data_IF_484799600827
#
_entry.id   IF_484799600827
#
_cell.length_a   1.000
_cell.length_b   1.000
_cell.length_c   1.000
_cell.angle_alpha   90.00
_cell.angle_beta   90.00
_cell.angle_gamma   90.00
#
_symmetry.space_group_name_H-M   'P 1'
#
loop_
_entity.id
_entity.type
_entity.pdbx_description
1 polymer ?
#
# COMPACT_ATOMS: atom_id res chain seq x y z
N UNK A 1 -20.75 4.39 26.58
CA UNK A 1 -19.66 3.78 26.24
C UNK A 1 -19.14 3.52 24.94
N UNK A 2 -20.23 2.62 24.55
CA UNK A 2 -20.24 1.94 22.84
C UNK A 2 -19.97 3.12 21.92
N UNK A 3 -20.82 3.78 22.37
CA UNK A 3 -20.69 4.81 21.14
C UNK A 3 -19.95 5.95 21.42
N UNK A 4 -18.93 5.99 21.93
CA UNK A 4 -18.05 6.93 22.51
C UNK A 4 -16.60 6.53 21.38
N UNK A 5 -16.63 4.98 21.64
CA UNK A 5 -15.44 4.61 20.86
C UNK A 5 -15.90 4.54 19.74
N UNK A 6 -17.27 4.30 19.28
CA UNK A 6 -17.19 3.83 17.71
C UNK A 6 -17.09 5.52 17.53
N UNK A 7 -17.47 6.75 17.74
CA UNK A 7 -17.72 8.09 17.30
C UNK A 7 -15.72 8.03 17.08
N UNK A 8 -15.09 7.79 18.05
CA UNK A 8 -13.78 7.99 18.28
C UNK A 8 -12.89 7.48 17.28
N UNK A 9 -13.93 6.02 16.71
CA UNK A 9 -12.86 5.34 15.65
C UNK A 9 -12.79 6.07 14.45
N UNK A 10 -14.51 6.88 14.12
CA UNK A 10 -14.82 7.31 13.10
C UNK A 10 -13.91 8.66 12.76
N UNK A 11 -13.56 9.19 13.83
CA UNK A 11 -12.71 10.79 13.68
C UNK A 11 -11.27 9.97 13.59
N UNK A 12 -11.13 9.10 14.25
CA UNK A 12 -9.43 8.32 13.61
C UNK A 12 -9.77 8.11 12.29
N UNK A 13 -10.30 7.59 11.77
CA UNK A 13 -10.70 7.12 9.95
C UNK A 13 -10.64 8.26 9.14
N UNK A 14 -11.51 9.17 10.06
CA UNK A 14 -11.77 10.46 8.89
C UNK A 14 -10.44 11.38 9.01
N UNK A 15 -9.66 11.03 9.95
CA UNK A 15 -8.15 11.86 10.28
C UNK A 15 -7.54 11.25 8.87
N UNK A 16 -7.42 10.01 9.34
CA UNK A 16 -6.46 9.15 7.84
C UNK A 16 -6.85 9.45 6.89
N UNK A 17 -8.16 9.38 6.08
CA UNK A 17 -8.47 10.37 5.12
C UNK A 17 -8.20 11.02 4.68
N UNK A 18 -7.89 11.99 5.72
CA UNK A 18 -7.98 13.18 4.87
C UNK A 18 -6.13 13.40 4.86
N UNK A 19 -5.96 13.01 5.66
CA UNK A 19 -3.94 12.52 5.45
C UNK A 19 -3.71 12.05 4.30
N UNK A 20 -4.31 11.01 3.72
CA UNK A 20 -4.37 10.09 2.69
C UNK A 20 -4.63 11.15 1.35
N UNK A 21 -5.58 11.78 1.64
CA UNK A 21 -6.16 13.39 0.21
C UNK A 21 -5.06 14.44 0.46
N UNK A 22 -4.56 14.56 1.44
CA UNK A 22 -3.38 15.47 1.53
C UNK A 22 -2.52 15.22 0.93
N UNK A 23 -1.81 14.08 0.94
CA UNK A 23 -0.68 13.59 0.44
C UNK A 23 -0.58 13.25 -1.31
N UNK A 24 -1.60 12.95 -1.77
CA UNK A 24 -2.14 12.59 -3.08
C UNK A 24 -2.15 14.49 -3.40
N UNK A 25 -2.35 15.59 -3.04
CA UNK A 25 -2.29 16.59 -3.77
C UNK A 25 -0.86 17.02 -3.46
N UNK A 26 -0.15 16.44 -2.52
CA UNK A 26 0.96 17.43 -2.52
C UNK A 26 2.13 16.70 -3.02
N UNK A 27 2.56 15.66 -3.74
CA UNK A 27 3.27 14.79 -3.64
C UNK A 27 2.98 14.41 -5.21
N UNK A 28 3.78 13.95 -6.24
CA UNK A 28 3.75 14.22 -7.57
C UNK A 28 3.67 12.58 -8.00
N UNK A 29 4.16 11.78 -7.09
CA UNK A 29 4.28 10.16 -7.37
C UNK A 29 3.78 9.17 -6.36
N UNK A 30 3.14 9.89 -5.30
CA UNK A 30 2.57 8.62 -4.26
C UNK A 30 2.42 7.50 -4.93
N UNK A 31 2.49 6.53 -3.76
CA UNK A 31 2.57 5.11 -3.99
C UNK A 31 1.85 4.57 -2.72
N UNK A 32 1.01 3.34 -2.63
CA UNK A 32 0.48 2.85 -1.78
C UNK A 32 1.63 1.45 -1.01
N UNK A 33 2.23 1.14 -0.66
CA UNK A 33 2.94 -0.23 0.39
C UNK A 33 1.87 -1.12 0.71
N UNK A 34 2.11 -2.37 -0.03
CA UNK A 34 1.60 -3.43 0.11
C UNK A 34 2.52 -4.46 0.95
N UNK A 35 2.12 -4.85 1.91
CA UNK A 35 2.89 -5.53 2.59
C UNK A 35 1.98 -6.70 2.63
N UNK A 36 1.10 -7.25 2.82
CA UNK A 36 0.34 -8.30 3.02
C UNK A 36 -0.02 -8.48 4.65
N UNK A 37 0.36 -7.61 4.92
CA UNK A 37 -0.27 -7.61 7.09
C UNK A 37 -0.98 -6.73 6.90
N UNK A 38 -2.17 -6.57 8.06
CA UNK A 38 -3.34 -6.28 8.50
C UNK A 38 -3.13 -4.83 8.23
N UNK A 39 -2.19 -3.88 8.83
CA UNK A 39 -2.05 -2.99 8.07
C UNK A 39 -2.31 -2.04 6.98
N UNK A 40 -1.40 -2.82 5.83
CA UNK A 40 -1.55 -2.51 4.90
C UNK A 40 -2.68 -2.64 4.20
N UNK A 41 -3.65 -3.68 4.60
CA UNK A 41 -4.76 -4.10 3.78
C UNK A 41 -5.70 -2.40 4.71
N UNK A 42 -5.82 -2.22 5.63
CA UNK A 42 -6.43 -1.53 6.26
C UNK A 42 -6.19 0.06 5.93
N UNK A 43 -4.75 0.02 5.49
CA UNK A 43 -4.29 1.42 4.64
C UNK A 43 -5.22 0.99 3.38
N UNK A 44 -4.98 0.46 2.08
CA UNK A 44 -5.74 0.18 1.53
C UNK A 44 -7.07 0.65 1.28
N UNK A 45 -7.87 -0.02 2.57
CA UNK A 45 -8.70 0.36 2.11
C UNK A 45 -9.65 1.47 2.98
N UNK A 46 -8.99 2.31 3.58
CA UNK A 46 -9.27 3.93 3.66
C UNK A 46 -8.60 4.20 2.49
N UNK A 47 -7.53 4.63 1.04
CA UNK A 47 -7.30 5.18 0.63
C UNK A 47 -8.42 5.04 -0.67
N UNK A 48 -9.11 3.72 -0.59
CA UNK A 48 -10.56 3.34 -1.35
C UNK A 48 -11.42 4.39 -0.77
N UNK A 49 -11.74 4.22 0.48
CA UNK A 49 -12.78 5.56 1.14
C UNK A 49 -12.50 7.03 0.63
N UNK A 50 -11.31 7.02 0.93
CA UNK A 50 -10.53 8.61 0.16
C UNK A 50 -11.04 9.63 -1.12
N UNK A 51 -11.23 8.15 -1.81
CA UNK A 51 -11.20 8.66 -3.60
C UNK A 51 -12.32 8.12 -4.07
N UNK A 52 -13.43 7.44 -3.60
CA UNK A 52 -14.60 7.15 -3.39
C UNK A 52 -15.32 7.94 -4.23
N UNK A 53 -16.31 8.25 -5.25
CA UNK A 53 -16.16 7.21 -6.30
C UNK A 53 -15.65 7.03 -7.15
N UNK A 54 -14.67 7.81 -6.82
CA UNK A 54 -13.01 7.63 -8.13
C UNK A 54 -12.24 6.25 -7.60
N UNK A 55 -11.06 6.21 -8.45
CA UNK A 55 -10.48 4.63 -8.47
C UNK A 55 -9.14 6.11 -7.39
N UNK A 56 -8.32 4.80 -6.66
CA UNK A 56 -7.16 5.15 -6.12
C UNK A 56 -6.35 6.26 -7.13
N UNK A 57 -5.45 7.68 -7.30
CA UNK A 57 -4.98 7.68 -8.06
C UNK A 57 -3.17 7.29 -8.65
N UNK A 58 -3.40 6.81 -7.52
CA UNK A 58 -1.60 6.26 -7.26
C UNK A 58 -1.39 4.62 -7.29
N UNK A 59 -0.19 4.05 -7.75
CA UNK A 59 -0.37 2.84 -7.90
C UNK A 59 0.34 2.05 -6.31
N UNK A 60 -0.42 0.86 -6.89
CA UNK A 60 0.10 -0.63 -5.61
C UNK A 60 1.87 -0.88 -5.24
N UNK A 61 2.48 -0.55 -4.22
CA UNK A 61 3.76 -1.40 -4.51
C UNK A 61 3.98 -2.72 -3.61
N UNK A 62 4.48 -3.58 -3.92
CA UNK A 62 5.21 -4.80 -3.35
C UNK A 62 6.12 -5.02 -3.66
N UNK A 63 6.86 -5.35 -2.18
CA UNK A 63 8.23 -5.68 -2.50
C UNK A 63 8.28 -7.08 -2.43
N UNK A 64 8.50 -8.06 -3.17
CA UNK A 64 8.59 -9.34 -2.89
C UNK A 64 9.97 -9.92 -2.91
N UNK A 65 10.14 -10.47 -1.58
CA UNK A 65 11.28 -10.94 -0.79
C UNK A 65 11.39 -12.44 -1.41
N UNK A 66 10.82 -13.20 -2.50
CA UNK A 66 10.78 -14.64 -2.91
C UNK A 66 10.30 -15.52 -1.27
N UNK A 67 9.77 -15.44 -0.59
CA UNK A 67 9.11 -15.87 0.70
C UNK A 67 7.95 -15.58 0.60
N UNK A 68 6.90 -14.83 -0.03
CA UNK A 68 5.72 -14.81 0.48
C UNK A 68 5.39 -16.19 -0.14
N UNK A 69 3.72 -16.44 0.91
CA UNK A 69 3.01 -17.43 0.46
C UNK A 69 1.91 -17.37 -0.36
N UNK A 70 1.64 -18.05 -1.23
CA UNK A 70 0.86 -18.24 -2.64
C UNK A 70 -0.30 -17.49 -1.96
N UNK A 71 -1.03 -17.60 -1.13
CA UNK A 71 -2.27 -17.39 -1.08
C UNK A 71 -1.69 -15.04 -0.88
N UNK A 72 -0.90 -15.00 -0.15
CA UNK A 72 -0.79 -13.41 0.17
C UNK A 72 -0.39 -13.02 -1.73
N UNK A 73 0.16 -13.23 -2.08
CA UNK A 73 0.18 -12.86 -4.14
C UNK A 73 -0.96 -13.06 -4.73
N UNK A 74 -1.88 -14.30 -4.22
CA UNK A 74 -2.91 -14.07 -5.12
C UNK A 74 -3.83 -12.96 -4.32
N UNK A 75 -3.63 -12.90 -3.31
CA UNK A 75 -4.62 -11.76 -2.47
C UNK A 75 -4.54 -10.49 -3.02
N UNK A 76 -2.83 -10.02 -3.31
CA UNK A 76 -2.50 -8.95 -3.82
C UNK A 76 -3.26 -8.86 -5.03
N UNK A 77 -2.55 -9.26 -6.25
CA UNK A 77 -3.05 -9.37 -7.51
C UNK A 77 -4.56 -9.10 -7.67
N UNK A 78 -5.41 -9.89 -6.99
CA UNK A 78 -6.57 -10.02 -6.58
C UNK A 78 -7.29 -8.29 -6.64
N UNK A 79 -6.81 -7.79 -5.26
CA UNK A 79 -6.85 -6.35 -4.56
C UNK A 79 -6.49 -5.37 -5.58
N UNK A 80 -5.01 -5.74 -6.18
CA UNK A 80 -4.92 -4.59 -7.37
C UNK A 80 -6.25 -4.65 -8.36
N UNK A 81 -6.78 -5.81 -9.12
CA UNK A 81 -7.39 -5.64 -9.93
C UNK A 81 -8.51 -4.93 -9.21
N UNK A 82 -9.27 -5.36 -8.46
CA UNK A 82 -10.07 -4.60 -7.61
C UNK A 82 -10.30 -3.04 -7.60
N UNK A 83 -9.65 -2.94 -6.91
CA UNK A 83 -9.27 -1.58 -7.11
C UNK A 83 -9.07 -0.72 -8.30
N UNK A 84 -8.86 -1.17 -9.71
CA UNK A 84 -7.81 -0.89 -10.47
C UNK A 84 -6.97 -0.02 -10.82
N UNK A 85 -5.74 -0.51 -9.65
CA UNK A 85 -4.91 0.31 -9.83
C UNK A 85 -3.66 -0.72 -10.11
N UNK A 86 -2.68 0.17 -10.35
CA UNK A 86 -1.33 -0.19 -11.40
C UNK A 86 -0.25 -0.86 -9.92
N UNK A 87 0.21 -2.18 -10.20
CA UNK A 87 0.63 -3.26 -9.02
C UNK A 87 2.29 -2.89 -10.22
N UNK A 88 3.00 -2.47 -8.90
CA UNK A 88 4.55 -2.69 -9.75
C UNK A 88 5.04 -3.96 -7.94
N UNK A 89 6.12 -4.64 -8.69
CA UNK A 89 6.30 -5.75 -7.86
C UNK A 89 7.61 -5.82 -7.96
N UNK A 90 8.21 -5.31 -7.00
CA UNK A 90 9.99 -5.41 -6.89
C UNK A 90 10.44 -6.84 -6.38
N UNK A 91 11.44 -6.84 -7.29
CA UNK A 91 11.80 -8.49 -6.54
C UNK A 91 13.50 -8.14 -5.88
N UNK A 92 13.33 -8.42 -5.18
CA UNK A 92 14.19 -7.98 -4.06
C UNK A 92 15.80 -9.01 -4.33
N UNK A 93 15.32 -10.35 -4.67
CA UNK A 93 16.19 -11.05 -4.78
C UNK A 93 17.05 -10.72 -6.26
N UNK A 94 16.37 -10.83 -7.25
CA UNK A 94 16.49 -10.59 -8.83
C UNK A 94 17.15 -8.95 -8.53
N UNK A 95 16.77 -7.99 -7.69
CA UNK A 95 17.91 -6.69 -7.65
C UNK A 95 19.19 -6.94 -6.79
N UNK A 96 19.45 -7.57 -5.69
CA UNK A 96 20.52 -8.25 -5.69
C UNK A 96 21.25 -8.87 -6.17
N UNK A 97 20.73 -9.87 -7.13
CA UNK A 97 21.40 -10.75 -8.10
C UNK A 97 21.77 -10.00 -9.65
N UNK A 98 21.45 -8.42 -9.77
CA UNK A 98 21.24 -7.62 -10.55
C UNK A 98 22.77 -6.64 -9.71
N UNK A 99 22.97 -6.60 -8.70
CA UNK A 99 23.93 -5.51 -8.30
C UNK A 99 23.02 -4.55 -7.38
N UNK A 100 21.61 -4.14 -8.04
CA UNK A 100 20.78 -2.80 -8.14
C UNK A 100 20.45 -2.23 -6.65
N UNK A 101 19.86 -3.43 -6.01
CA UNK A 101 19.65 -2.88 -4.82
C UNK A 101 20.99 -2.75 -3.79
N UNK A 102 21.91 -3.38 -3.83
CA UNK A 102 23.07 -3.64 -3.27
C UNK A 102 23.83 -1.85 -3.46
N UNK A 103 23.78 -1.66 -4.23
CA UNK A 103 24.61 -0.06 -4.37
C UNK A 103 22.99 0.99 -4.33
N UNK A 104 21.41 0.96 -4.10
CA UNK A 104 20.78 1.86 -3.48
C UNK A 104 20.31 1.65 -2.40
N UNK A 105 20.27 0.62 -1.84
CA UNK A 105 20.01 0.41 -0.46
C UNK A 105 21.84 0.76 0.51
N UNK A 106 22.48 0.81 0.07
CA UNK A 106 23.77 1.02 0.98
C UNK A 106 24.42 -0.47 1.45
N UNK A 107 23.99 -1.65 0.88
CA UNK A 107 24.54 -2.67 1.07
C UNK A 107 25.43 -3.08 0.30
N UNK A 108 27.23 -3.25 0.88
CA UNK A 108 28.00 -3.33 0.40
C UNK A 108 27.99 -4.93 0.56
N UNK A 109 28.80 -5.52 -0.70
CA UNK A 109 29.03 -6.96 -0.17
C UNK A 109 30.55 -6.96 0.35
#
# INVERSE_FOLDING_TARGET
MKNYILDHLKELESEAIFVIREISAQFENPALLFSGGKDSILLTHLAKKAFFPAKIPFPLIHIDTGHNFSETIEFRDNLAKELGVKLIVGLVQKAIDEGRVKEELGINA
#
